data_IF_298313098914
#
_entry.id   IF_298313098914
#
_cell.length_a   1.000
_cell.length_b   1.000
_cell.length_c   1.000
_cell.angle_alpha   90.00
_cell.angle_beta   90.00
_cell.angle_gamma   90.00
#
_symmetry.space_group_name_H-M   'P 1'
#
loop_
_entity.id
_entity.type
_entity.pdbx_description
1 polymer ?
#
# COMPACT_ATOMS: atom_id res chain seq x y z
N UNK A 1 -9.88 -40.91 -4.54
CA UNK A 1 -11.45 -40.95 -4.19
C UNK A 1 -11.34 -39.52 -3.75
N UNK A 2 -11.98 -38.54 -4.47
CA UNK A 2 -12.35 -37.11 -4.19
C UNK A 2 -12.39 -36.41 -2.80
N UNK A 3 -11.24 -35.73 -2.91
CA UNK A 3 -11.31 -34.60 -1.58
C UNK A 3 -12.34 -33.50 -2.69
N UNK A 4 -13.51 -32.97 -2.13
CA UNK A 4 -14.16 -32.48 -2.82
C UNK A 4 -13.33 -30.18 -2.42
N UNK A 5 -13.49 -30.10 -3.56
CA UNK A 5 -13.32 -28.63 -3.52
C UNK A 5 -14.02 -27.62 -3.01
N UNK A 6 -14.57 -27.69 -1.61
CA UNK A 6 -15.78 -26.25 -1.86
C UNK A 6 -15.17 -25.44 -2.34
N UNK A 7 -15.44 -25.04 -2.79
CA UNK A 7 -15.67 -23.05 -3.73
C UNK A 7 -17.14 -23.22 -3.25
N UNK A 8 -17.05 -22.23 -1.90
CA UNK A 8 -18.25 -21.47 -1.87
C UNK A 8 -18.06 -20.32 -1.53
N UNK A 9 -19.18 -19.48 -2.16
CA UNK A 9 -19.41 -18.26 -2.24
C UNK A 9 -18.96 -17.15 -2.81
N UNK A 10 -19.42 -17.04 -4.41
CA UNK A 10 -20.28 -15.77 -4.73
C UNK A 10 -19.64 -14.46 -4.58
N UNK A 11 -18.63 -14.07 -4.55
CA UNK A 11 -17.43 -12.91 -5.31
C UNK A 11 -17.24 -13.14 -6.62
N UNK A 12 -17.69 -12.95 -7.99
CA UNK A 12 -16.69 -13.33 -9.00
C UNK A 12 -15.52 -12.92 -9.25
N UNK A 13 -14.84 -13.78 -9.01
CA UNK A 13 -12.73 -13.86 -9.52
C UNK A 13 -12.83 -12.91 -10.17
N UNK A 14 -13.25 -12.47 -11.31
CA UNK A 14 -13.24 -11.45 -12.44
C UNK A 14 -13.55 -10.12 -11.73
N UNK A 15 -14.60 -9.95 -10.73
CA UNK A 15 -14.69 -8.46 -10.20
C UNK A 15 -13.54 -8.33 -9.05
N UNK A 16 -12.96 -9.23 -8.54
CA UNK A 16 -12.27 -8.83 -7.84
C UNK A 16 -10.73 -8.69 -8.36
N UNK A 17 -10.48 -9.04 -9.58
CA UNK A 17 -8.85 -8.72 -10.54
C UNK A 17 -9.57 -7.39 -10.62
N UNK A 18 -10.20 -6.85 -11.24
CA UNK A 18 -11.10 -5.79 -12.30
C UNK A 18 -10.66 -4.68 -10.40
N UNK A 19 -11.21 -5.06 -9.47
CA UNK A 19 -11.07 -4.20 -9.03
C UNK A 19 -9.44 -4.07 -7.73
N UNK A 20 -8.76 -5.33 -8.20
CA UNK A 20 -7.25 -5.14 -7.95
C UNK A 20 -6.56 -4.06 -8.68
N UNK A 21 -6.62 -4.67 -10.28
CA UNK A 21 -6.32 -3.56 -11.35
C UNK A 21 -6.58 -2.09 -10.92
N UNK A 22 -8.24 -1.67 -10.87
CA UNK A 22 -8.45 -0.41 -10.12
C UNK A 22 -7.78 0.11 -9.13
N UNK A 23 -7.63 -0.12 -7.86
CA UNK A 23 -6.59 -0.09 -6.99
C UNK A 23 -5.47 0.24 -7.63
N UNK A 24 -4.42 -0.22 -8.10
CA UNK A 24 -3.31 -0.39 -8.36
C UNK A 24 -3.11 0.44 -9.32
N UNK A 25 -4.02 0.98 -10.17
CA UNK A 25 -3.60 1.99 -11.29
C UNK A 25 -3.80 3.59 -10.64
N UNK A 26 -4.35 3.60 -9.24
CA UNK A 26 -4.83 4.43 -8.38
C UNK A 26 -3.44 4.88 -7.62
N UNK A 27 -3.03 3.01 -7.21
CA UNK A 27 -1.40 3.52 -6.48
C UNK A 27 -0.28 4.04 -7.05
N UNK A 28 -0.37 3.58 -8.50
CA UNK A 28 0.22 4.07 -9.35
C UNK A 28 0.56 5.91 -9.68
N UNK A 29 -0.60 6.45 -9.93
CA UNK A 29 -1.01 7.92 -9.40
C UNK A 29 0.05 8.61 -8.38
N UNK A 30 -0.38 7.96 -7.14
CA UNK A 30 0.43 8.57 -6.09
C UNK A 30 1.39 8.10 -5.57
N UNK A 31 2.64 7.15 -6.78
CA UNK A 31 3.71 6.62 -6.69
C UNK A 31 4.43 7.80 -7.56
N UNK A 32 3.62 8.17 -8.86
CA UNK A 32 3.60 9.43 -9.89
C UNK A 32 4.20 10.75 -9.17
N UNK A 33 3.33 10.77 -8.23
CA UNK A 33 3.22 12.14 -7.68
C UNK A 33 4.31 12.55 -6.71
N UNK A 34 5.00 11.15 -6.05
CA UNK A 34 5.79 10.90 -5.41
C UNK A 34 7.38 10.95 -5.89
N UNK A 35 7.30 10.65 -7.11
CA UNK A 35 8.02 11.10 -7.76
C UNK A 35 8.92 12.07 -8.67
N UNK A 36 7.72 13.45 -8.24
CA UNK A 36 7.69 14.92 -8.94
C UNK A 36 8.05 15.49 -7.03
N UNK A 37 7.73 15.02 -6.11
CA UNK A 37 7.73 15.65 -5.11
C UNK A 37 8.98 15.32 -4.29
N UNK A 38 9.92 14.96 -4.84
CA UNK A 38 11.74 14.80 -3.74
C UNK A 38 11.99 16.41 -4.13
N UNK A 39 12.15 17.55 -4.25
CA UNK A 39 12.45 18.70 -4.10
C UNK A 39 11.54 19.28 -2.90
N UNK A 40 12.13 19.22 -1.61
CA UNK A 40 12.49 19.37 -0.01
C UNK A 40 11.77 21.07 -0.18
N UNK A 41 12.69 21.83 -1.18
CA UNK A 41 12.02 23.04 -0.68
C UNK A 41 10.72 23.64 -1.57
N UNK A 42 9.96 22.66 -2.43
CA UNK A 42 8.79 22.71 -2.84
C UNK A 42 7.88 22.79 -2.25
N UNK A 43 8.04 21.01 -1.78
CA UNK A 43 6.84 20.17 -1.05
C UNK A 43 7.42 20.00 0.50
N UNK A 44 6.46 19.94 1.06
CA UNK A 44 6.15 19.58 2.48
C UNK A 44 6.23 18.31 2.80
N UNK A 45 6.81 17.58 3.33
CA UNK A 45 7.18 16.54 3.27
C UNK A 45 5.98 15.57 4.09
N UNK A 46 4.93 15.93 4.64
CA UNK A 46 3.22 15.67 4.96
C UNK A 46 2.69 15.26 3.37
N UNK A 47 3.00 16.01 2.36
CA UNK A 47 2.27 15.95 1.36
C UNK A 47 2.91 14.12 0.96
N UNK A 48 4.36 14.91 0.88
CA UNK A 48 4.71 13.35 0.12
C UNK A 48 4.43 12.20 1.36
N UNK A 49 4.22 12.39 2.07
CA UNK A 49 3.97 10.92 2.91
C UNK A 49 2.32 11.12 2.54
N UNK A 50 1.77 11.81 2.72
CA UNK A 50 0.10 11.77 2.33
C UNK A 50 0.14 10.60 1.54
N UNK A 51 1.11 10.92 0.49
CA UNK A 51 1.00 10.41 -1.30
C UNK A 51 1.60 8.73 -1.27
N UNK A 52 2.84 8.77 -0.19
CA UNK A 52 3.34 7.54 0.20
C UNK A 52 2.12 6.58 0.91
N UNK A 53 1.71 6.56 1.71
CA UNK A 53 0.66 6.24 2.60
C UNK A 53 -0.38 5.43 1.70
N UNK A 54 -0.94 6.79 0.63
CA UNK A 54 -2.06 6.46 0.24
C UNK A 54 -1.52 5.60 -1.46
N UNK A 55 -0.46 5.22 -1.83
CA UNK A 55 0.57 4.45 -2.86
C UNK A 55 0.15 3.30 -1.92
N UNK A 56 0.93 2.81 -1.37
CA UNK A 56 1.04 1.66 0.11
C UNK A 56 -0.01 1.25 0.07
N UNK A 57 -1.26 1.31 0.78
CA UNK A 57 -2.70 1.27 1.31
C UNK A 57 -3.18 0.71 -0.05
N UNK A 58 -3.36 1.36 -1.05
CA UNK A 58 -3.72 0.86 -2.56
C UNK A 58 -3.37 0.31 -3.27
N UNK A 59 -1.76 -0.32 -3.17
CA UNK A 59 -1.30 -1.54 -3.25
C UNK A 59 -1.53 -2.59 -2.43
N UNK A 60 -1.70 -2.75 -1.47
CA UNK A 60 -1.97 -3.76 -0.18
C UNK A 60 -3.26 -3.95 -0.85
N UNK A 61 -4.31 -3.19 -0.51
CA UNK A 61 -5.38 -3.37 -1.14
C UNK A 61 -5.65 -4.20 -2.50
N UNK A 62 -5.03 -3.92 -3.72
CA UNK A 62 -5.04 -4.24 -4.77
C UNK A 62 -4.53 -6.04 -4.61
N UNK A 63 -3.56 -5.98 -3.59
CA UNK A 63 -2.80 -7.28 -3.99
C UNK A 63 -4.06 -8.69 -2.71
N UNK A 64 -4.65 -7.85 -1.70
CA UNK A 64 -5.51 -8.51 -1.00
C UNK A 64 -6.83 -8.61 -2.04
N UNK A 65 -7.25 -7.79 -3.13
CA UNK A 65 -7.84 -8.32 -3.84
C UNK A 65 -7.86 -9.24 -5.10
N UNK A 66 -6.72 -8.90 -5.20
CA UNK A 66 -5.93 -10.08 -6.43
C UNK A 66 -6.14 -12.16 -5.92
N UNK A 67 -5.98 -11.47 -4.40
CA UNK A 67 -5.96 -13.08 -4.46
C UNK A 67 -7.48 -13.65 -3.66
N UNK A 68 -8.66 -12.52 -4.05
CA UNK A 68 -9.83 -12.95 -3.89
C UNK A 68 -9.70 -12.81 -2.15
N UNK A 69 -9.40 -12.34 -1.47
CA UNK A 69 -9.59 -11.40 0.00
C UNK A 69 -10.78 -10.51 0.24
N UNK A 70 -10.72 -9.79 1.03
CA UNK A 70 -11.67 -8.98 1.54
C UNK A 70 -10.62 -7.79 2.45
N UNK A 71 -10.64 -6.46 2.54
CA UNK A 71 -10.62 -5.60 3.78
C UNK A 71 -11.77 -4.82 3.93
N UNK A 72 -11.78 -4.34 5.04
CA UNK A 72 -12.74 -3.33 5.42
C UNK A 72 -12.34 -1.79 5.32
N UNK A 73 -13.28 -0.96 5.40
CA UNK A 73 -13.05 0.51 5.29
C UNK A 73 -11.84 1.11 6.06
N UNK A 74 -10.61 0.78 5.87
CA UNK A 74 -9.64 1.43 7.03
C UNK A 74 -8.47 2.16 6.05
N UNK A 75 -7.62 2.69 6.52
CA UNK A 75 -6.38 2.95 6.20
C UNK A 75 -5.45 2.49 6.83
N UNK A 76 -5.56 2.18 7.88
CA UNK A 76 -4.46 1.40 8.91
C UNK A 76 -3.75 0.08 7.78
N UNK A 77 -1.94 0.37 8.00
CA UNK A 77 -1.93 -0.29 6.80
C UNK A 77 -1.10 -2.11 7.42
N UNK A 78 -0.76 -1.83 8.80
CA UNK A 78 -1.05 -2.23 9.67
C UNK A 78 -1.75 -3.55 9.58
N UNK A 79 -3.12 -3.63 9.77
CA UNK A 79 -4.11 -4.38 9.01
C UNK A 79 -4.75 -4.75 8.33
N UNK A 80 -4.51 -4.05 6.73
CA UNK A 80 -3.84 -4.52 5.30
C UNK A 80 -2.72 -5.95 5.50
N UNK A 81 -1.76 -5.41 6.17
CA UNK A 81 -0.87 -6.16 6.74
C UNK A 81 -0.90 -7.40 6.76
N UNK A 82 -1.74 -7.44 7.82
CA UNK A 82 -1.65 -8.61 9.13
C UNK A 82 -3.56 -9.33 7.82
N UNK A 83 -3.87 -8.45 7.19
CA UNK A 83 -5.05 -9.70 6.02
C UNK A 83 -4.01 -10.14 5.21
N UNK A 84 -3.42 -9.79 4.70
CA UNK A 84 -2.32 -10.36 4.02
C UNK A 84 -1.79 -11.75 4.46
N UNK A 85 -1.29 -11.91 5.54
CA UNK A 85 -0.32 -12.82 6.54
C UNK A 85 -1.35 -13.65 6.03
N UNK A 86 -2.89 -13.52 7.03
CA UNK A 86 -4.11 -14.41 7.01
C UNK A 86 -4.58 -15.26 5.81
N UNK A 87 -4.03 -14.68 5.01
CA UNK A 87 -4.40 -15.35 3.25
C UNK A 87 -2.96 -16.33 2.99
N UNK A 88 -2.21 -16.38 4.02
CA UNK A 88 -0.82 -17.14 3.75
C UNK A 88 0.38 -16.42 3.17
N UNK A 89 0.23 -14.92 3.01
CA UNK A 89 1.10 -14.55 2.10
C UNK A 89 2.48 -13.89 2.99
N UNK A 90 3.57 -14.34 2.58
CA UNK A 90 4.83 -13.45 3.27
C UNK A 90 4.88 -12.28 2.96
N UNK A 91 4.53 -11.07 3.79
CA UNK A 91 4.69 -9.62 3.48
C UNK A 91 6.03 -9.26 4.46
N UNK A 92 6.96 -9.97 5.30
CA UNK A 92 8.10 -9.84 6.11
C UNK A 92 9.17 -8.79 4.82
N UNK A 93 9.45 -8.53 3.81
CA UNK A 93 9.59 -7.56 2.86
C UNK A 93 9.21 -6.16 3.18
N UNK A 94 8.02 -5.96 3.71
CA UNK A 94 7.08 -4.75 3.85
C UNK A 94 7.02 -4.54 5.57
N UNK A 95 7.55 -5.06 6.02
CA UNK A 95 6.67 -5.25 7.45
C UNK A 95 7.22 -3.40 8.46
N UNK A 96 8.11 -2.49 7.22
CA UNK A 96 8.29 -1.07 8.16
C UNK A 96 7.65 -0.23 7.29
N UNK A 97 6.55 -0.72 6.20
CA UNK A 97 5.68 0.08 5.39
C UNK A 97 4.66 1.18 6.21
N UNK A 98 4.02 0.17 7.45
CA UNK A 98 3.05 1.03 8.54
C UNK A 98 3.77 2.52 9.31
N UNK A 99 5.45 2.27 9.39
CA UNK A 99 5.79 3.32 9.95
C UNK A 99 5.18 4.85 8.88
N UNK A 100 5.06 4.19 7.50
CA UNK A 100 4.68 5.39 6.86
C UNK A 100 3.36 6.31 7.20
N UNK A 101 2.25 5.71 7.78
CA UNK A 101 1.16 5.97 8.38
C UNK A 101 1.32 6.75 9.78
N UNK A 102 2.44 6.33 10.46
CA UNK A 102 2.63 7.30 11.72
C UNK A 102 3.42 8.51 11.30
N UNK A 103 4.22 8.45 10.39
CA UNK A 103 4.67 9.91 9.77
C UNK A 103 3.63 11.05 9.50
N UNK A 104 3.13 10.07 8.73
CA UNK A 104 1.92 10.94 8.13
C UNK A 104 0.62 12.05 9.38
N UNK A 105 1.12 11.12 10.08
CA UNK A 105 -0.30 11.18 11.32
C UNK A 105 0.49 12.64 12.71
N UNK A 106 2.09 12.09 12.57
CA UNK A 106 2.69 13.16 13.89
C UNK A 106 2.40 14.51 13.32
N UNK A 107 2.72 14.40 11.33
CA UNK A 107 2.79 15.83 11.02
C UNK A 107 1.75 16.56 11.11
N UNK A 108 0.60 16.26 11.51
CA UNK A 108 -0.55 16.87 11.43
C UNK A 108 -0.73 17.55 12.96
N UNK A 109 -0.09 17.12 14.16
CA UNK A 109 -0.05 17.81 15.20
C UNK A 109 0.97 18.09 15.66
N UNK A 110 2.29 18.25 15.11
CA UNK A 110 3.69 18.76 15.44
C UNK A 110 4.37 19.52 14.79
N UNK A 111 3.75 20.78 14.76
CA UNK A 111 4.20 22.32 14.77
C UNK A 111 5.90 22.23 14.65
N UNK A 112 6.65 21.90 14.83
CA UNK A 112 8.08 21.23 15.95
C UNK A 112 9.04 20.81 14.65
N UNK A 113 9.29 21.67 13.79
CA UNK A 113 10.54 22.56 13.53
C UNK A 113 11.69 21.41 13.36
N UNK A 114 11.76 20.09 13.75
CA UNK A 114 13.15 19.27 13.79
C UNK A 114 12.74 17.67 12.48
N UNK A 115 13.71 17.94 11.81
CA UNK A 115 13.76 16.52 10.29
C UNK A 115 14.22 15.42 11.12
N UNK A 116 14.38 15.48 12.26
CA UNK A 116 15.66 14.23 12.82
C UNK A 116 14.39 13.57 13.21
N UNK A 117 14.76 12.35 12.35
CA UNK A 117 14.29 11.11 12.12
C UNK A 117 13.27 10.34 10.91
N UNK A 118 13.03 11.21 10.10
CA UNK A 118 12.24 10.85 8.53
C UNK A 118 13.36 9.74 8.05
N UNK A 119 12.61 8.79 6.73
CA UNK A 119 13.63 8.25 5.91
C UNK A 119 13.72 9.86 4.68
N UNK A 120 14.86 9.25 4.29
CA UNK A 120 14.90 10.35 2.96
C UNK A 120 13.88 9.91 2.16
N UNK A 121 12.95 10.86 1.15
CA UNK A 121 12.50 10.66 0.17
C UNK A 121 12.39 9.69 -0.75
N UNK A 122 13.33 9.35 -1.42
CA UNK A 122 14.37 8.51 -2.40
C UNK A 122 14.15 7.51 -1.80
N UNK A 123 14.52 6.94 -0.64
CA UNK A 123 14.55 5.53 0.35
C UNK A 123 12.86 5.34 0.29
N UNK A 124 11.66 6.11 0.52
CA UNK A 124 10.46 6.07 0.61
C UNK A 124 9.70 5.86 -1.08
N UNK A 125 10.16 6.48 -1.56
CA UNK A 125 10.02 6.34 -3.30
C UNK A 125 10.36 5.04 -3.42
N UNK A 126 11.73 4.37 -3.15
CA UNK A 126 12.21 2.47 -4.18
C UNK A 126 11.34 2.21 -3.15
N UNK A 127 11.16 1.84 -1.90
CA UNK A 127 10.32 1.02 -1.18
C UNK A 127 8.98 0.75 -2.01
N UNK A 128 8.31 1.71 -1.82
CA UNK A 128 6.73 1.84 -2.36
C UNK A 128 6.85 1.64 -3.75
N UNK A 129 7.77 2.21 -4.58
CA UNK A 129 8.36 1.04 -6.51
C UNK A 129 8.43 0.02 -6.40
N UNK A 130 8.80 -0.49 -5.29
CA UNK A 130 9.29 -1.92 -5.29
C UNK A 130 8.03 -2.94 -4.85
N UNK A 131 7.25 -2.38 -3.94
CA UNK A 131 5.89 -3.18 -2.74
C UNK A 131 5.20 -2.88 -4.51
N UNK A 132 4.95 -1.80 -5.47
CA UNK A 132 4.24 -1.50 -6.63
C UNK A 132 4.18 -2.55 -7.89
N UNK A 133 5.72 -2.37 -8.07
CA UNK A 133 6.46 -3.49 -9.36
C UNK A 133 6.04 -5.05 -8.73
N UNK A 134 5.98 -5.30 -7.55
CA UNK A 134 5.83 -6.48 -6.86
C UNK A 134 4.02 -7.60 -7.57
N UNK A 135 3.35 -5.98 -7.40
CA UNK A 135 1.95 -6.22 -7.06
C UNK A 135 1.15 -5.95 -9.12
N UNK A 136 2.46 -5.62 -9.35
CA UNK A 136 2.07 -5.45 -10.96
C UNK A 136 2.32 -6.79 -11.89
N UNK A 137 3.47 -7.43 -11.16
CA UNK A 137 4.46 -8.84 -11.58
C UNK A 137 2.88 -10.54 -11.25
N UNK A 138 1.77 -10.12 -10.16
CA UNK A 138 1.13 -10.54 -9.83
C UNK A 138 -0.48 -10.52 -10.58
N UNK A 139 -0.47 -9.60 -11.14
CA UNK A 139 -2.01 -9.17 -12.08
C UNK A 139 -1.70 -9.22 -13.43
N UNK A 140 -0.37 -8.87 -14.03
CA UNK A 140 -0.09 -9.56 -15.42
C UNK A 140 0.00 -10.47 -15.99
#
# INVERSE_FOLDING_TARGET
>A
MSFLTHCERGRSCMSDLDHARQMLAIARRDLKALGGMLDTDIFAYEIFGFHAQQAVEKTLKAWIAALGGSYGFTHDLGLLLDTLKNLGVDCSRFSDLPDLTIFAVHFRYDDAGDDCGFPEREEVLEKVAELVTHIEQILS
#
